data_IF_229386786974
#
_entry.id   IF_229386786974
#
_cell.length_a   1.000
_cell.length_b   1.000
_cell.length_c   1.000
_cell.angle_alpha   90.00
_cell.angle_beta   90.00
_cell.angle_gamma   90.00
#
_symmetry.space_group_name_H-M   'P 1'
#
loop_
_entity.id
_entity.type
_entity.pdbx_description
1 polymer ?
#
# COMPACT_ATOMS: atom_id res chain seq x y z
N UNK A 1 -5.78 -6.17 5.55
CA UNK A 1 -4.96 -7.33 6.06
C UNK A 1 -4.22 -7.78 4.83
N UNK A 2 -5.09 -8.68 3.98
CA UNK A 2 -4.50 -9.27 2.94
C UNK A 2 -3.25 -9.27 2.30
N UNK A 3 -3.22 -7.77 2.12
CA UNK A 3 -1.34 -7.35 1.17
C UNK A 3 -0.89 -7.07 2.29
N UNK A 4 -0.59 -6.78 3.66
CA UNK A 4 0.08 -7.06 4.47
C UNK A 4 0.54 -8.52 4.57
N UNK A 5 -0.27 -9.75 4.58
CA UNK A 5 -0.12 -11.38 4.68
C UNK A 5 0.87 -11.61 3.63
N UNK A 6 0.14 -11.15 2.38
CA UNK A 6 1.38 -11.25 1.41
C UNK A 6 2.38 -11.18 1.13
N UNK A 7 2.75 -9.91 1.57
CA UNK A 7 4.26 -9.23 1.56
C UNK A 7 4.73 -10.22 3.06
N UNK A 8 4.37 -10.54 3.81
CA UNK A 8 5.21 -10.97 5.09
C UNK A 8 5.30 -12.51 5.21
N UNK A 9 4.21 -13.29 3.84
CA UNK A 9 4.51 -14.44 3.07
C UNK A 9 5.46 -14.94 2.57
N UNK A 10 5.39 -14.19 1.35
CA UNK A 10 5.44 -14.41 -0.35
C UNK A 10 7.21 -13.72 -0.41
N UNK A 11 7.17 -12.81 0.29
CA UNK A 11 8.11 -11.23 0.25
C UNK A 11 7.96 -11.07 -0.98
N UNK A 12 6.56 -10.74 -1.76
CA UNK A 12 6.30 -9.94 -2.69
C UNK A 12 4.71 -9.48 -2.93
N UNK A 13 4.58 -8.37 -2.41
CA UNK A 13 3.16 -7.83 -2.30
C UNK A 13 2.55 -7.66 -3.80
N UNK A 14 1.70 -7.98 -4.20
CA UNK A 14 0.97 -7.76 -5.77
C UNK A 14 1.26 -5.77 -6.23
N UNK A 15 1.77 -5.30 -7.05
CA UNK A 15 2.10 -3.78 -6.69
C UNK A 15 1.11 -2.37 -7.17
N UNK A 16 -0.12 -3.69 -7.24
CA UNK A 16 -1.54 -2.56 -7.21
C UNK A 16 -2.30 -2.32 -5.61
N UNK A 17 -1.15 -3.79 -5.14
CA UNK A 17 -1.58 -3.54 -3.56
C UNK A 17 -0.86 -2.87 -2.95
N UNK A 18 0.31 -2.44 -3.24
CA UNK A 18 1.83 -1.58 -2.43
C UNK A 18 0.61 -0.32 -2.40
N UNK A 19 0.37 0.08 -3.84
CA UNK A 19 -0.22 1.57 -3.61
C UNK A 19 -1.39 1.70 -2.60
N UNK A 20 -2.60 0.50 -2.64
CA UNK A 20 -3.56 0.65 -1.88
C UNK A 20 -3.30 0.44 -0.53
N UNK A 21 -2.74 -0.38 -0.13
CA UNK A 21 -1.56 -0.40 1.27
C UNK A 21 -1.02 0.45 2.27
N UNK A 22 0.39 1.28 0.91
CA UNK A 22 0.52 2.63 1.75
C UNK A 22 -0.41 3.61 1.65
N UNK A 23 -1.16 4.13 1.09
CA UNK A 23 -2.28 4.88 1.10
C UNK A 23 -3.39 4.75 2.82
N UNK A 24 -3.24 3.46 2.77
CA UNK A 24 -4.17 2.94 4.07
C UNK A 24 -3.71 3.42 5.47
N UNK A 25 -1.73 2.56 5.07
CA UNK A 25 -0.98 3.61 6.29
C UNK A 25 -1.01 5.41 6.31
N UNK A 26 -1.23 6.16 5.52
CA UNK A 26 -1.20 7.03 5.62
C UNK A 26 -2.95 7.63 6.16
N UNK A 27 -3.82 7.01 5.74
CA UNK A 27 -5.13 7.12 6.33
C UNK A 27 -5.30 6.98 7.86
N UNK A 28 -4.53 6.20 8.20
CA UNK A 28 -4.87 5.75 9.71
C UNK A 28 -4.01 5.54 10.47
N UNK A 29 -2.75 6.31 10.13
CA UNK A 29 -1.89 7.03 11.07
C UNK A 29 -1.90 8.27 11.36
N UNK A 30 -1.32 9.51 12.21
CA UNK A 30 -1.23 10.46 12.66
C UNK A 30 -1.05 12.02 12.20
N UNK A 31 -0.50 11.37 11.14
CA UNK A 31 0.94 11.96 9.97
C UNK A 31 1.18 11.71 8.89
N UNK A 32 1.73 12.46 7.91
CA UNK A 32 2.21 11.70 6.53
C UNK A 32 3.62 11.43 6.81
N UNK A 33 4.45 11.99 7.69
CA UNK A 33 5.91 11.18 8.53
C UNK A 33 6.06 10.49 8.98
N UNK A 34 4.98 9.62 10.19
CA UNK A 34 5.07 8.77 10.06
C UNK A 34 4.31 7.34 9.49
N UNK A 35 3.27 8.13 8.62
CA UNK A 35 3.47 6.72 7.66
C UNK A 35 4.17 6.48 6.86
N UNK A 36 5.11 7.65 6.16
CA UNK A 36 6.05 7.51 5.56
C UNK A 36 6.98 6.29 6.07
N UNK A 37 7.57 6.37 7.72
CA UNK A 37 8.41 5.56 8.05
C UNK A 37 7.68 4.12 8.43
N UNK A 38 6.51 4.28 8.56
CA UNK A 38 5.86 3.05 8.71
C UNK A 38 6.39 1.90 7.51
N UNK A 39 5.82 2.87 6.76
CA UNK A 39 5.76 1.75 4.98
C UNK A 39 7.13 1.51 4.61
N UNK A 40 7.88 2.42 5.07
CA UNK A 40 9.38 2.47 4.41
C UNK A 40 9.78 1.07 5.03
N UNK A 41 9.67 0.75 6.80
CA UNK A 41 9.75 0.01 6.89
C UNK A 41 9.89 -1.32 6.89
N UNK A 42 8.50 -1.33 6.78
CA UNK A 42 7.49 -2.76 6.67
C UNK A 42 8.06 -3.30 5.15
N UNK A 43 8.24 -2.30 3.99
CA UNK A 43 8.44 -2.22 2.33
C UNK A 43 10.18 -3.06 2.93
N UNK A 44 10.54 -2.27 3.55
CA UNK A 44 12.09 -2.81 3.78
C UNK A 44 12.77 -4.08 4.23
N UNK A 45 11.80 -4.58 5.01
CA UNK A 45 11.64 -5.68 5.85
C UNK A 45 11.35 -6.74 5.64
N UNK A 46 10.55 -6.68 4.62
CA UNK A 46 9.35 -7.75 4.17
C UNK A 46 9.70 -7.83 2.97
N UNK A 47 9.46 -7.25 1.66
CA UNK A 47 10.02 -7.20 0.14
C UNK A 47 10.90 -7.61 0.28
N UNK A 48 11.36 -8.97 -0.45
CA UNK A 48 12.45 -9.42 -1.44
C UNK A 48 13.17 -8.12 -2.49
N UNK A 49 12.30 -7.80 -2.63
CA UNK A 49 12.47 -6.08 -3.80
C UNK A 49 12.75 -5.18 -3.32
N UNK A 50 13.09 -5.27 -1.46
CA UNK A 50 12.70 -3.98 -0.75
C UNK A 50 14.20 -3.40 -0.62
N UNK A 51 15.04 -2.58 0.11
CA UNK A 51 15.46 -1.37 0.05
C UNK A 51 16.15 -1.05 -1.49
N UNK A 52 15.33 -0.59 -1.75
CA UNK A 52 15.21 -0.11 -3.11
C UNK A 52 15.04 0.88 -3.61
N UNK A 53 15.42 2.12 -4.34
CA UNK A 53 15.26 3.13 -5.10
C UNK A 53 13.61 3.14 -5.54
N UNK A 54 13.08 2.23 -5.98
CA UNK A 54 11.93 1.90 -6.07
C UNK A 54 11.01 2.08 -5.40
N UNK A 55 11.28 0.83 -4.12
CA UNK A 55 10.71 1.25 -2.92
C UNK A 55 10.25 2.24 -2.05
N UNK A 56 11.39 2.99 -2.32
CA UNK A 56 11.43 4.62 -1.59
C UNK A 56 10.42 5.23 -2.28
N UNK A 57 10.88 5.12 -3.48
CA UNK A 57 9.91 6.27 -4.59
C UNK A 57 8.47 5.66 -4.27
N UNK A 58 8.20 4.61 -4.63
CA UNK A 58 6.54 3.67 -4.54
C UNK A 58 6.35 4.39 -2.77
N UNK A 59 6.86 4.41 -1.97
CA UNK A 59 6.33 4.78 -0.74
C UNK A 59 5.91 6.49 -1.22
N UNK A 60 6.80 7.08 -1.57
CA UNK A 60 6.55 8.53 -1.85
C UNK A 60 5.85 8.98 -2.29
N UNK A 61 5.53 8.38 -3.79
CA UNK A 61 4.29 8.60 -4.65
C UNK A 61 3.31 8.36 -3.92
N UNK A 62 2.97 7.23 -2.86
CA UNK A 62 1.77 6.29 -2.19
C UNK A 62 1.46 7.66 -1.10
N UNK A 63 2.26 8.13 -0.59
CA UNK A 63 2.10 9.35 0.56
C UNK A 63 2.60 10.30 0.44
N UNK A 64 3.48 11.06 -0.41
CA UNK A 64 3.51 12.44 -0.66
C UNK A 64 2.91 12.47 -1.71
N UNK A 65 2.66 12.23 -2.91
CA UNK A 65 2.07 12.30 -4.04
C UNK A 65 3.41 12.60 -5.22
N UNK A 66 4.78 11.90 -4.55
CA UNK A 66 6.08 12.50 -5.81
C UNK A 66 5.88 11.97 -7.04
N UNK A 67 6.00 12.25 -7.94
CA UNK A 67 5.34 11.84 -9.60
C UNK A 67 4.01 11.76 -9.91
N UNK A 68 2.49 11.97 -8.95
CA UNK A 68 1.65 12.16 -9.28
C UNK A 68 1.30 13.85 -9.53
N UNK A 69 0.29 13.76 -9.73
CA UNK A 69 -0.62 15.20 -9.85
C UNK A 69 -1.54 15.10 -8.61
N UNK A 70 -1.84 16.52 -8.30
CA UNK A 70 -2.92 16.79 -7.58
C UNK A 70 -4.03 16.61 -7.85
N UNK A 71 -4.96 15.51 -7.06
CA UNK A 71 -6.19 15.14 -6.67
C UNK A 71 -7.17 16.17 -5.78
N UNK A 72 -8.46 16.16 -5.86
CA UNK A 72 -9.80 16.45 -5.21
C UNK A 72 -9.33 15.98 -3.68
N UNK A 73 -9.37 17.32 -3.03
CA UNK A 73 -9.11 17.71 -2.21
C UNK A 73 -10.29 16.65 -0.72
N UNK A 74 -9.43 15.83 0.02
CA UNK A 74 -9.92 15.35 1.33
C UNK A 74 -9.23 15.66 2.57
N UNK A 75 -10.18 15.13 3.17
CA UNK A 75 -9.75 14.70 5.09
C UNK A 75 -8.61 14.18 4.78
N UNK A 76 -7.97 14.18 5.59
CA UNK A 76 -6.76 13.34 5.61
C UNK A 76 -5.55 13.64 4.48
N UNK A 77 -5.92 13.35 3.15
CA UNK A 77 -5.31 13.14 2.22
C UNK A 77 -4.81 14.54 1.65
N UNK A 78 -5.39 14.95 1.83
CA UNK A 78 -5.36 16.56 0.82
C UNK A 78 -5.63 16.12 -0.08
N UNK A 79 -4.94 16.94 -1.23
CA UNK A 79 -4.60 16.62 -2.76
C UNK A 79 -4.21 14.88 -3.17
N UNK A 80 -3.59 14.24 -2.27
CA UNK A 80 -2.67 13.21 -2.54
C UNK A 80 -4.08 12.11 -3.15
N UNK A 81 -3.74 11.28 -4.24
CA UNK A 81 -4.10 10.26 -4.75
C UNK A 81 -5.21 9.52 -3.89
N UNK A 82 -6.42 9.42 -3.76
CA UNK A 82 -7.26 8.20 -2.35
C UNK A 82 -7.27 7.21 -3.28
N UNK A 83 -7.72 6.46 -2.56
CA UNK A 83 -7.71 5.26 -2.97
C UNK A 83 -8.51 3.99 -2.07
N UNK A 84 -9.55 3.44 -2.47
CA UNK A 84 -10.50 2.89 -1.26
C UNK A 84 -10.78 1.34 -1.73
N UNK A 85 -11.65 0.67 -0.58
CA UNK A 85 -12.18 -0.74 -0.69
C UNK A 85 -13.01 -1.00 -2.50
N UNK A 86 -14.23 0.30 -2.26
CA UNK A 86 -14.92 0.08 -2.79
C UNK A 86 -14.42 0.53 -4.63
N UNK A 87 -13.74 1.10 -4.90
CA UNK A 87 -12.77 1.84 -6.26
C UNK A 87 -11.86 0.28 -6.63
N UNK A 88 -11.21 -0.61 -5.45
CA UNK A 88 -10.55 -1.80 -5.83
C UNK A 88 -11.94 -3.35 -6.44
N UNK A 89 -12.92 -2.96 -5.92
CA UNK A 89 -13.86 -4.03 -6.00
C UNK A 89 -14.43 -3.77 -7.20
N UNK A 90 -14.65 -2.77 -7.80
CA UNK A 90 -14.63 -2.29 -9.52
C UNK A 90 -13.61 -2.77 -10.41
N UNK A 91 -12.38 -2.89 -10.30
CA UNK A 91 -11.10 -3.18 -10.76
C UNK A 91 -10.37 -4.65 -11.20
N UNK A 92 -10.66 -5.11 -9.35
CA UNK A 92 -10.68 -6.63 -9.71
C UNK A 92 -11.38 -7.80 -8.69
N UNK A 93 -11.26 -8.67 -8.83
CA UNK A 93 -11.96 -9.84 -7.88
C UNK A 93 -11.12 -9.80 -6.71
N UNK A 94 -11.75 -9.30 -5.57
CA UNK A 94 -11.24 -8.62 -4.57
C UNK A 94 -10.98 -9.87 -3.47
N UNK A 95 -12.45 -10.91 -3.38
CA UNK A 95 -12.63 -12.11 -2.69
C UNK A 95 -11.64 -13.07 -2.87
N UNK A 96 -11.34 -13.08 -4.33
CA UNK A 96 -10.87 -14.04 -5.18
C UNK A 96 -9.38 -13.34 -4.28
N UNK A 97 -8.75 -12.27 -4.34
CA UNK A 97 -7.23 -12.37 -4.20
C UNK A 97 -7.10 -12.19 -2.31
N UNK A 98 -8.46 -11.97 -1.61
CA UNK A 98 -8.29 -12.44 0.22
C UNK A 98 -8.04 -13.89 0.27
N UNK A 99 -9.22 -14.70 -0.90
CA UNK A 99 -9.31 -16.41 -0.22
C UNK A 99 -7.53 -16.90 -0.83
N UNK A 100 -6.91 -16.30 -2.02
CA UNK A 100 -5.29 -16.73 -2.14
C UNK A 100 -4.15 -16.17 -0.99
N UNK A 101 -4.41 -15.18 -0.90
CA UNK A 101 -3.40 -14.53 0.49
C UNK A 101 -3.86 -15.53 1.56
N UNK A 102 -5.34 -15.52 2.36
CA UNK A 102 -5.67 -16.71 3.16
C UNK A 102 -4.93 -18.02 3.12
N UNK A 103 -4.95 -18.68 2.03
CA UNK A 103 -4.15 -20.29 2.00
C UNK A 103 -3.14 -20.24 2.07
N UNK A 104 -2.01 -19.33 1.57
CA UNK A 104 -0.98 -18.81 1.61
C UNK A 104 -0.71 -18.73 3.42
N UNK A 105 -1.77 -18.47 4.28
CA UNK A 105 -1.15 -17.62 5.78
C UNK A 105 -1.61 -19.64 6.43
N UNK A 106 -2.43 -20.64 5.59
CA UNK A 106 -2.36 -21.50 6.40
C UNK A 106 -1.55 -22.60 5.76
N UNK A 107 -1.23 -22.51 5.22
CA UNK A 107 -0.09 -23.35 4.19
C UNK A 107 1.30 -23.51 5.14
#
# INVERSE_FOLDING_TARGET
>A
NAAQHEMVIRGKMHGFMRMYWAKKILEWTPNAATAFDIALRLNDKYELDGRDPNGFVGVAWSIYGVHDMGWTERSVFGKVRYMNYAGCKRKFNIAAYVSKVRKLVTA
#
